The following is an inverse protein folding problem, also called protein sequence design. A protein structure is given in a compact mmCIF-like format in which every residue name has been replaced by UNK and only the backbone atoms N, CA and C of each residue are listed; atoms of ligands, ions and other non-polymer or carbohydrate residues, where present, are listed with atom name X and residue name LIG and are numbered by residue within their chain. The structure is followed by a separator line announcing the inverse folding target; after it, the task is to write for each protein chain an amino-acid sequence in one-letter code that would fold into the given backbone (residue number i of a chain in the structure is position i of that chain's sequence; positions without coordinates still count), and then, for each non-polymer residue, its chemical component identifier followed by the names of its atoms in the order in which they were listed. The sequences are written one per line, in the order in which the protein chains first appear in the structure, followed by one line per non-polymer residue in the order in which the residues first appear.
data_IF_204417238334
#
_entry.id   IF_204417238334
#
_cell.length_a   1.000
_cell.length_b   1.000
_cell.length_c   1.000
_cell.angle_alpha   90.00
_cell.angle_beta   90.00
_cell.angle_gamma   90.00
#
_symmetry.space_group_name_H-M   'P 1'
#
loop_
_entity.id
_entity.type
_entity.pdbx_description
1 polymer ?
#
# COMPACT_ATOMS: atom_id res chain seq x y z
N UNK A 1 2.62 13.54 -35.80
CA UNK A 1 3.82 14.64 -35.55
C UNK A 1 2.90 15.90 -35.62
N UNK A 2 3.34 17.10 -34.54
CA UNK A 2 4.48 16.61 -33.49
C UNK A 2 3.40 16.32 -31.90
N UNK A 3 3.82 16.02 -30.84
CA UNK A 3 5.15 16.46 -29.67
C UNK A 3 4.66 18.12 -29.68
N UNK A 4 4.74 18.31 -28.42
CA UNK A 4 5.44 19.32 -27.48
C UNK A 4 5.58 18.53 -26.10
N UNK A 5 7.01 18.58 -25.67
CA UNK A 5 7.36 18.28 -24.30
C UNK A 5 7.42 19.72 -23.70
N UNK A 6 6.83 19.53 -22.48
CA UNK A 6 7.34 20.23 -20.93
C UNK A 6 8.19 21.73 -21.32
N UNK A 7 8.13 22.44 -20.65
CA UNK A 7 9.00 23.63 -19.66
C UNK A 7 8.37 23.53 -17.87
N UNK A 8 9.19 23.28 -16.94
CA UNK A 8 8.98 24.15 -16.07
C UNK A 8 9.50 25.32 -15.96
N UNK A 9 9.34 26.22 -15.07
CA UNK A 9 10.08 27.58 -15.21
C UNK A 9 9.95 27.54 -13.36
N UNK A 10 11.21 27.45 -12.95
CA UNK A 10 11.50 27.86 -11.46
C UNK A 10 11.15 29.52 -11.05
N UNK A 11 10.48 29.54 -10.08
CA UNK A 11 10.42 31.14 -9.35
C UNK A 11 10.75 30.98 -7.98
N UNK A 12 12.09 31.29 -7.86
CA UNK A 12 12.28 31.84 -6.51
C UNK A 12 12.35 32.99 -5.92
N UNK A 13 12.12 33.37 -5.01
CA UNK A 13 11.80 34.49 -5.06
C UNK A 13 12.26 35.67 -4.54
N UNK A 14 12.90 36.81 -4.62
CA UNK A 14 13.70 37.96 -4.41
C UNK A 14 13.45 38.87 -3.42
N UNK A 15 13.95 38.81 -2.75
CA UNK A 15 13.62 39.70 -1.09
C UNK A 15 13.74 41.26 -1.87
N UNK A 16 12.83 41.89 -1.37
CA UNK A 16 13.35 43.54 -1.17
C UNK A 16 12.39 43.68 -0.21
N UNK A 17 13.53 45.38 0.54
CA UNK A 17 13.31 45.30 1.97
C UNK A 17 12.70 47.05 2.39
N UNK A 18 12.35 47.47 3.32
CA UNK A 18 11.63 48.50 3.68
C UNK A 18 10.46 48.94 3.86
N UNK A 19 10.14 49.82 5.24
CA UNK A 19 10.54 50.14 6.67
C UNK A 19 9.47 50.59 7.26
N UNK A 20 9.09 50.55 8.36
CA UNK A 20 8.51 52.00 9.46
C UNK A 20 7.13 52.06 9.83
N UNK A 21 6.74 52.11 11.19
CA UNK A 21 5.62 51.98 12.08
C UNK A 21 5.37 51.40 12.94
N UNK A 22 5.75 51.52 14.53
CA UNK A 22 5.14 51.85 15.32
C UNK A 22 3.99 50.94 15.78
N UNK A 23 3.72 50.15 17.03
CA UNK A 23 3.91 50.82 18.45
C UNK A 23 3.90 49.21 19.18
N UNK A 24 3.63 49.41 20.31
CA UNK A 24 4.01 48.10 21.40
C UNK A 24 3.19 47.20 21.85
N UNK A 25 2.84 46.12 21.84
CA UNK A 25 2.61 45.10 22.90
C UNK A 25 3.46 43.93 23.15
N UNK A 26 4.45 44.42 23.75
CA UNK A 26 5.32 43.29 25.20
C UNK A 26 4.86 43.17 25.73
N UNK A 27 3.99 41.30 25.97
CA UNK A 27 3.49 40.65 26.47
C UNK A 27 4.09 39.22 26.05
N UNK A 28 5.36 39.37 26.84
CA UNK A 28 6.11 37.80 26.47
C UNK A 28 5.72 36.55 27.12
N UNK A 29 5.25 35.67 26.52
CA UNK A 29 4.99 34.61 26.80
C UNK A 29 5.19 33.86 25.29
N UNK A 30 5.91 33.02 25.10
CA UNK A 30 7.08 31.91 25.66
C UNK A 30 6.52 30.92 25.13
N UNK A 31 7.13 29.82 24.44
CA UNK A 31 7.06 28.39 23.97
C UNK A 31 5.87 28.63 22.30
N UNK A 32 6.57 28.56 21.30
CA UNK A 32 7.43 27.76 21.07
C UNK A 32 7.32 26.33 20.69
N UNK A 33 6.42 25.41 20.42
CA UNK A 33 6.01 24.16 20.46
C UNK A 33 5.48 23.86 18.61
N UNK A 34 6.21 23.88 17.73
CA UNK A 34 6.38 22.67 17.20
C UNK A 34 5.10 22.16 17.23
N UNK A 35 4.52 21.82 16.11
CA UNK A 35 3.66 20.73 15.25
C UNK A 35 4.74 19.41 15.65
N UNK A 36 3.96 18.44 16.95
CA UNK A 36 3.88 17.47 16.61
C UNK A 36 4.03 16.75 15.33
N UNK A 37 4.38 17.26 14.44
CA UNK A 37 4.37 15.99 13.41
C UNK A 37 4.56 14.54 14.27
N UNK A 38 3.23 14.04 14.52
CA UNK A 38 3.30 12.23 14.95
C UNK A 38 4.13 11.66 13.39
N UNK A 39 4.85 11.40 13.66
CA UNK A 39 6.26 10.61 12.71
C UNK A 39 5.07 9.58 13.61
N UNK A 40 4.12 8.91 13.74
CA UNK A 40 3.58 8.01 14.34
C UNK A 40 4.95 6.61 13.78
N UNK A 41 5.48 6.23 14.66
CA UNK A 41 6.69 4.95 14.30
C UNK A 41 5.55 4.01 13.59
N UNK A 42 6.23 3.57 12.11
CA UNK A 42 5.39 2.70 11.31
C UNK A 42 6.01 1.58 12.05
N UNK A 43 4.65 0.88 12.26
CA UNK A 43 5.12 -0.09 13.11
C UNK A 43 5.61 -1.36 12.26
N UNK A 44 6.64 -2.35 12.28
CA UNK A 44 7.14 -3.05 11.49
C UNK A 44 5.77 -3.71 10.80
N UNK A 45 5.78 -3.45 9.64
CA UNK A 45 4.76 -4.20 9.02
C UNK A 45 4.75 -5.77 8.93
N UNK A 46 3.76 -5.99 10.22
CA UNK A 46 3.51 -7.25 10.08
C UNK A 46 3.41 -8.15 8.51
N UNK A 47 4.57 -8.82 8.23
CA UNK A 47 4.41 -9.64 6.68
C UNK A 47 3.91 -10.95 6.73
N UNK A 48 3.40 -11.50 6.24
CA UNK A 48 2.70 -12.63 5.73
C UNK A 48 3.21 -13.18 4.50
N UNK A 49 4.15 -14.24 4.15
CA UNK A 49 4.42 -14.50 2.68
C UNK A 49 4.14 -15.86 2.59
N UNK A 50 3.27 -16.53 1.44
CA UNK A 50 2.80 -17.90 1.24
C UNK A 50 2.88 -18.20 -0.35
N UNK A 51 3.11 -19.27 -0.77
CA UNK A 51 2.93 -19.83 -2.30
C UNK A 51 1.83 -20.66 -2.32
N UNK A 52 1.75 -20.52 -3.54
CA UNK A 52 0.57 -21.44 -4.07
C UNK A 52 0.86 -21.85 -5.05
N UNK A 53 0.79 -23.25 -5.21
CA UNK A 53 0.58 -23.81 -6.78
C UNK A 53 -0.23 -24.15 -7.15
N UNK A 54 -0.74 -23.57 -8.49
CA UNK A 54 -2.29 -23.66 -9.17
C UNK A 54 -1.84 -23.86 -11.02
N UNK A 55 -2.42 -24.78 -11.43
CA UNK A 55 -2.08 -24.84 -12.88
C UNK A 55 -2.75 -24.03 -13.74
N UNK A 56 -3.64 -22.92 -13.20
CA UNK A 56 -4.30 -21.98 -13.94
C UNK A 56 -4.06 -20.76 -13.13
N UNK A 57 -3.06 -20.81 -12.82
CA UNK A 57 -2.57 -19.28 -11.50
C UNK A 57 -2.41 -17.54 -12.38
N UNK A 58 -2.82 -17.75 -13.76
CA UNK A 58 -3.02 -16.91 -14.31
C UNK A 58 -4.44 -16.39 -14.15
N UNK A 59 -5.60 -17.23 -14.62
CA UNK A 59 -7.10 -17.39 -14.93
C UNK A 59 -7.35 -16.97 -13.23
N UNK A 60 -6.60 -17.99 -12.18
CA UNK A 60 -6.90 -17.63 -10.54
C UNK A 60 -6.86 -15.88 -10.30
N UNK A 61 -5.54 -15.38 -10.78
CA UNK A 61 -5.15 -14.22 -10.01
C UNK A 61 -5.86 -12.90 -10.84
N UNK A 62 -6.26 -13.29 -12.10
CA UNK A 62 -7.12 -12.36 -13.25
C UNK A 62 -8.73 -12.56 -12.44
N UNK A 63 -9.45 -13.38 -12.03
CA UNK A 63 -10.72 -13.79 -11.22
C UNK A 63 -10.30 -13.02 -9.92
N UNK A 64 -9.60 -13.17 -8.88
CA UNK A 64 -9.24 -12.60 -7.74
C UNK A 64 -9.31 -11.30 -7.84
N UNK A 65 -8.36 -10.53 -8.90
CA UNK A 65 -8.22 -9.41 -9.05
C UNK A 65 -9.63 -8.33 -9.63
N UNK A 66 -10.50 -8.52 -10.53
CA UNK A 66 -11.76 -9.00 -11.04
C UNK A 66 -12.55 -8.59 -9.71
N UNK A 67 -12.01 -9.59 -8.97
CA UNK A 67 -13.76 -9.78 -7.79
C UNK A 67 -13.35 -8.52 -6.26
N UNK A 68 -11.96 -8.47 -6.27
CA UNK A 68 -11.66 -7.30 -5.79
C UNK A 68 -11.46 -6.10 -5.71
N UNK A 69 -11.25 -5.91 -7.03
CA UNK A 69 -11.69 -4.63 -7.43
C UNK A 69 -13.27 -3.85 -7.67
N UNK A 70 -14.28 -4.57 -7.27
CA UNK A 70 -15.03 -4.29 -7.14
C UNK A 70 -15.70 -3.13 -5.67
N UNK A 71 -14.64 -4.06 -4.79
CA UNK A 71 -14.99 -3.42 -2.98
C UNK A 71 -13.91 -2.50 -2.45
N UNK A 72 -12.50 -2.55 -3.25
CA UNK A 72 -11.04 -2.35 -2.75
C UNK A 72 -10.46 -1.37 -4.16
N UNK A 73 -9.55 -0.56 -4.44
CA UNK A 73 -8.47 -0.32 -5.09
C UNK A 73 -7.36 -1.56 -5.88
N UNK A 74 -7.33 -1.69 -6.62
CA UNK A 74 -6.55 -2.92 -7.27
C UNK A 74 -5.99 -2.83 -8.20
N UNK A 75 -4.93 -2.35 -8.39
CA UNK A 75 -3.90 -2.44 -9.49
C UNK A 75 -3.15 -3.98 -9.82
N UNK A 76 -3.53 -4.26 -11.41
CA UNK A 76 -2.95 -5.39 -11.78
C UNK A 76 -2.12 -5.68 -12.89
N UNK A 77 -1.47 -6.66 -13.31
CA UNK A 77 -0.90 -6.91 -14.53
C UNK A 77 -1.53 -8.25 -15.25
N UNK A 78 -0.39 -8.74 -16.23
CA UNK A 78 -0.49 -10.42 -16.57
C UNK A 78 0.22 -11.20 -15.24
N UNK A 79 0.72 -10.75 -14.29
CA UNK A 79 1.82 -11.11 -13.70
C UNK A 79 2.25 -11.21 -12.12
N UNK A 80 1.87 -9.71 -11.78
CA UNK A 80 1.67 -9.33 -10.57
C UNK A 80 0.64 -7.79 -10.19
N UNK A 81 -0.31 -8.19 -8.49
CA UNK A 81 -1.18 -7.45 -8.65
C UNK A 81 -0.75 -6.95 -7.16
N UNK A 82 -1.54 -5.94 -6.85
CA UNK A 82 -1.42 -5.35 -5.80
C UNK A 82 -2.74 -4.87 -5.41
N UNK A 83 -3.22 -5.06 -4.14
CA UNK A 83 -4.65 -4.96 -4.05
C UNK A 83 -4.29 -4.37 -2.44
N UNK A 84 -5.10 -3.04 -2.21
CA UNK A 84 -4.91 -2.24 -1.52
C UNK A 84 -6.09 -2.01 -0.66
N UNK A 85 -6.31 -2.81 0.80
CA UNK A 85 -7.16 -3.18 1.99
C UNK A 85 -7.01 -1.95 2.74
N UNK A 86 -8.21 -1.31 3.30
CA UNK A 86 -8.24 -0.65 4.45
C UNK A 86 -7.05 -0.71 5.89
N UNK A 87 -6.99 -2.47 6.06
CA UNK A 87 -6.36 -2.60 7.03
C UNK A 87 -5.04 -3.38 6.18
N UNK A 88 -4.63 -2.91 5.13
CA UNK A 88 -3.11 -3.46 4.95
C UNK A 88 -3.09 -3.49 3.09
N UNK A 89 -1.59 -4.13 2.79
CA UNK A 89 -1.61 -4.31 0.96
C UNK A 89 -1.35 -5.60 1.21
N UNK A 90 -1.58 -6.06 -0.05
CA UNK A 90 -1.96 -7.72 -0.21
C UNK A 90 -0.93 -7.36 -1.28
N UNK A 91 0.38 -7.93 -1.71
CA UNK A 91 1.24 -8.15 -3.13
C UNK A 91 0.80 -9.46 -3.64
N UNK A 92 0.72 -9.87 -4.70
CA UNK A 92 0.26 -11.24 -5.55
C UNK A 92 1.73 -10.98 -6.51
N UNK A 93 2.66 -11.94 -6.81
CA UNK A 93 3.37 -11.91 -8.25
C UNK A 93 3.10 -13.87 -8.56
N UNK A 94 2.65 -13.69 -10.06
CA UNK A 94 2.82 -14.95 -10.57
C UNK A 94 4.04 -15.76 -11.29
N UNK A 95 4.57 -16.71 -10.64
CA UNK A 95 5.59 -17.43 -11.16
C UNK A 95 5.27 -18.41 -12.16
N UNK A 96 5.15 -18.13 -13.43
CA UNK A 96 4.22 -20.54 -14.09
C UNK A 96 3.26 -20.03 -13.65
N UNK A 97 2.74 -21.37 -13.17
CA UNK A 97 1.95 -22.27 -12.15
C UNK A 97 1.99 -21.96 -10.68
N UNK A 98 3.04 -21.49 -9.94
CA UNK A 98 3.31 -20.61 -8.45
C UNK A 98 2.17 -19.35 -8.88
N UNK A 99 2.23 -19.00 -7.34
CA UNK A 99 1.52 -17.94 -7.05
C UNK A 99 2.25 -17.53 -6.23
N UNK A 100 2.46 -16.17 -5.99
CA UNK A 100 3.32 -16.08 -4.34
C UNK A 100 2.61 -14.79 -3.61
N UNK A 101 2.19 -14.47 -2.84
CA UNK A 101 0.96 -13.49 -2.36
C UNK A 101 1.81 -13.57 -1.24
N UNK A 102 2.23 -12.16 -0.64
CA UNK A 102 2.52 -11.13 0.17
C UNK A 102 2.05 -10.50 0.96
N UNK A 103 1.28 -10.41 2.26
CA UNK A 103 0.67 -9.59 3.09
C UNK A 103 1.19 -8.81 4.07
N UNK A 104 1.19 -7.06 4.11
CA UNK A 104 1.39 -6.53 4.74
C UNK A 104 0.58 -5.84 5.43
N UNK A 105 0.55 -5.46 6.85
CA UNK A 105 -0.63 -5.17 7.78
C UNK A 105 -0.11 -4.52 8.79
N UNK A 106 -0.85 -3.49 9.73
CA UNK A 106 0.22 -2.39 10.98
C UNK A 106 -0.20 -3.70 12.44
N UNK A 107 -0.71 -5.17 12.32
CA UNK A 107 -1.05 -5.30 13.36
C UNK A 107 -0.99 -7.04 13.08
N UNK A 108 -0.88 -8.04 13.90
CA UNK A 108 -0.74 -9.34 13.90
C UNK A 108 -2.37 -9.92 13.50
N UNK A 109 -2.96 -9.60 14.43
CA UNK A 109 -4.83 -9.92 13.95
C UNK A 109 -5.20 -9.84 12.47
N UNK A 110 -4.71 -8.59 12.07
CA UNK A 110 -4.97 -7.84 10.63
C UNK A 110 -4.77 -8.69 10.19
N UNK A 111 -3.48 -9.14 10.28
CA UNK A 111 -2.39 -10.04 9.01
C UNK A 111 -3.35 -11.75 9.27
N UNK A 112 -3.51 -12.48 10.54
CA UNK A 112 -4.36 -12.98 10.50
C UNK A 112 -6.00 -13.35 9.63
N UNK A 113 -6.44 -12.67 10.20
CA UNK A 113 -7.75 -12.48 8.97
C UNK A 113 -7.63 -11.87 7.73
N UNK A 114 -6.51 -11.23 7.28
CA UNK A 114 -6.08 -11.33 5.95
C UNK A 114 -5.68 -12.42 5.16
N UNK A 115 -4.76 -12.84 5.96
CA UNK A 115 -4.54 -14.71 5.44
C UNK A 115 -6.02 -15.54 5.30
N UNK A 116 -7.00 -15.33 6.03
CA UNK A 116 -8.04 -16.38 6.07
C UNK A 116 -8.33 -15.91 5.02
N UNK A 117 -8.93 -14.61 5.04
CA UNK A 117 -9.63 -13.86 3.42
C UNK A 117 -8.96 -14.04 2.08
N UNK A 118 -7.97 -14.29 2.42
CA UNK A 118 -7.26 -14.71 0.97
C UNK A 118 -7.01 -16.21 0.64
N UNK A 119 -7.17 -17.03 1.93
CA UNK A 119 -7.12 -18.53 1.48
C UNK A 119 -8.24 -18.84 0.98
N UNK A 120 -9.63 -18.62 2.18
CA UNK A 120 -11.26 -18.77 1.16
C UNK A 120 -11.06 -18.45 0.17
N UNK A 121 -11.13 -17.05 -0.36
CA UNK A 121 -10.71 -16.63 -1.95
C UNK A 121 -10.03 -17.58 -3.15
N UNK A 122 -8.94 -17.72 -2.90
CA UNK A 122 -7.90 -18.66 -3.53
C UNK A 122 -8.73 -19.90 -3.51
N UNK A 123 -9.27 -20.73 -2.88
CA UNK A 123 -9.56 -22.20 -2.58
C UNK A 123 -10.94 -21.85 -3.54
N UNK A 124 -11.87 -20.82 -3.56
CA UNK A 124 -12.83 -20.89 -4.06
C UNK A 124 -12.67 -20.24 -5.56
N UNK A 125 -11.70 -19.94 -6.13
CA UNK A 125 -11.04 -19.02 -7.55
C UNK A 125 -10.59 -20.42 -7.98
N UNK A 126 -9.64 -21.10 -7.20
CA UNK A 126 -8.82 -22.38 -7.56
C UNK A 126 -9.55 -23.38 -8.08
N UNK A 127 -11.01 -23.57 -7.34
CA UNK A 127 -12.00 -24.78 -7.09
C UNK A 127 -11.23 -25.60 -6.61
N UNK A 128 -9.85 -25.78 -6.28
CA UNK A 128 -9.20 -26.66 -5.17
C UNK A 128 -9.51 -26.81 -3.74
N UNK A 129 -10.72 -27.60 -3.43
CA UNK A 129 -10.68 -27.22 -2.05
C UNK A 129 -9.72 -27.42 -1.05
N UNK A 130 -8.43 -28.40 -1.12
CA UNK A 130 -7.32 -29.25 -0.75
C UNK A 130 -6.48 -28.30 -1.12
N UNK A 131 -6.76 -27.24 -1.09
CA UNK A 131 -5.15 -26.18 -1.59
C UNK A 131 -5.10 -25.62 -0.23
N UNK A 132 -3.67 -27.01 0.03
CA UNK A 132 -3.20 -26.08 1.12
C UNK A 132 -2.13 -24.59 1.27
N UNK A 133 -2.74 -23.57 1.67
CA UNK A 133 -1.34 -22.28 1.96
C UNK A 133 -0.86 -22.38 2.74
N UNK A 134 0.65 -22.81 2.87
CA UNK A 134 1.65 -22.33 3.76
C UNK A 134 1.76 -21.17 3.80
N UNK A 135 1.44 -20.38 5.19
CA UNK A 135 1.79 -18.80 5.36
C UNK A 135 3.44 -18.88 6.31
N UNK A 136 3.66 -18.07 5.61
CA UNK A 136 5.41 -18.48 6.59
C UNK A 136 5.14 -16.16 6.88
N UNK A 137 5.17 -16.06 8.29
CA UNK A 137 5.51 -14.78 8.91
C UNK A 137 6.65 -14.23 8.60
N UNK A 138 7.09 -13.42 8.42
CA UNK A 138 8.20 -12.80 8.39
C UNK A 138 8.10 -11.98 9.80
N UNK A 139 8.99 -12.25 10.66
CA UNK A 139 8.98 -11.01 12.16
C UNK A 139 9.78 -9.85 12.08
#
# INVERSE_FOLDING_TARGET
MPLSVRHVRCGRPAARSRRVGALPETRCAGAGMTVCVESEIRPAPFVSTAEVTCAQADRVLFKLCKHYAIKVPVVFDAHRATVDFPYGTCRMERTGDLLRIRCETDSADKLAQMQYVMAEHLVLMSRNRELAIAWQRAD
#
